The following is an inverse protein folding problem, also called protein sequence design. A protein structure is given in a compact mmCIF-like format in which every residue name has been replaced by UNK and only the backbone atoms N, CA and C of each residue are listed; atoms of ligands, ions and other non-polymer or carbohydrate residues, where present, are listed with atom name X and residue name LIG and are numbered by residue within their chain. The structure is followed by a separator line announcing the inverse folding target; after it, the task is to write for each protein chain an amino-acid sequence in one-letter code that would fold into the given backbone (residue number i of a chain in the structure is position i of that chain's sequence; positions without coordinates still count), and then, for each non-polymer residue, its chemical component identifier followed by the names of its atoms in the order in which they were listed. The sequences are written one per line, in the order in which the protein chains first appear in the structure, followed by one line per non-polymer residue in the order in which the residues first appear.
data_IF_031887523733
#
_entry.id   IF_031887523733
#
_cell.length_a   1.000
_cell.length_b   1.000
_cell.length_c   1.000
_cell.angle_alpha   90.00
_cell.angle_beta   90.00
_cell.angle_gamma   90.00
#
_symmetry.space_group_name_H-M   'P 1'
#
loop_
_entity.id
_entity.type
_entity.pdbx_description
1 polymer ?
#
# COMPACT_ATOMS: atom_id res chain seq x y z
N UNK A 1 26.83 -14.16 7.11
CA UNK A 1 26.18 -12.92 7.52
C UNK A 1 25.03 -12.90 8.13
N UNK A 2 25.34 -12.16 9.22
CA UNK A 2 24.23 -11.58 10.63
C UNK A 2 23.00 -11.25 9.81
N UNK A 3 22.11 -11.96 9.80
CA UNK A 3 21.01 -11.81 9.36
C UNK A 3 19.80 -10.72 9.77
N UNK A 4 20.29 -9.23 9.31
CA UNK A 4 20.15 -7.80 9.77
C UNK A 4 18.18 -8.05 9.63
N UNK A 5 17.96 -8.18 10.86
CA UNK A 5 16.74 -8.09 11.34
C UNK A 5 15.56 -6.59 11.17
N UNK A 6 14.73 -6.56 9.70
CA UNK A 6 13.72 -5.56 9.83
C UNK A 6 12.64 -6.37 10.33
N UNK A 7 12.34 -5.13 11.12
CA UNK A 7 10.87 -5.63 12.15
C UNK A 7 9.31 -4.55 11.01
N UNK A 8 8.11 -4.86 10.56
CA UNK A 8 7.64 -4.49 10.28
C UNK A 8 6.65 -3.81 11.59
N UNK A 9 6.59 -2.41 11.52
CA UNK A 9 6.22 -1.53 12.61
C UNK A 9 4.93 -1.07 12.67
N UNK A 10 4.73 -0.59 11.66
CA UNK A 10 3.14 -0.09 11.08
C UNK A 10 3.03 -0.22 9.49
N UNK A 11 1.85 0.05 9.13
CA UNK A 11 1.17 0.37 7.79
C UNK A 11 0.03 1.06 7.78
N UNK A 12 0.24 2.08 6.32
CA UNK A 12 -0.82 3.07 6.35
C UNK A 12 -1.46 2.86 4.80
N UNK A 13 -2.80 2.73 4.86
CA UNK A 13 -3.62 2.30 3.63
C UNK A 13 -4.23 3.85 3.68
N UNK A 14 -4.26 4.25 2.26
CA UNK A 14 -5.07 5.17 2.12
C UNK A 14 -5.92 4.39 0.73
N UNK A 15 -7.18 5.00 0.65
CA UNK A 15 -8.27 4.58 -0.52
C UNK A 15 -7.82 2.41 -1.08
N UNK A 16 -7.48 1.74 0.14
CA UNK A 16 -6.92 0.47 -0.13
C UNK A 16 -8.69 -0.14 0.15
N UNK A 17 -9.24 -0.57 -1.01
CA UNK A 17 -10.50 -1.30 -0.96
C UNK A 17 -11.36 -0.28 0.16
N UNK A 18 -12.03 -1.02 1.36
CA UNK A 18 -12.96 -0.40 2.26
C UNK A 18 -12.14 0.56 2.88
N UNK A 19 -10.64 0.57 3.03
CA UNK A 19 -9.64 1.37 4.01
C UNK A 19 -10.15 2.73 3.46
N UNK A 20 -10.30 4.01 4.01
CA UNK A 20 -10.07 5.03 3.61
C UNK A 20 -8.75 5.72 4.04
N UNK A 21 -8.80 5.61 5.30
CA UNK A 21 -7.28 6.02 5.76
C UNK A 21 -7.04 5.49 7.36
N UNK A 22 -6.37 4.39 6.81
CA UNK A 22 -6.15 3.50 8.36
C UNK A 22 -4.91 3.31 8.52
N UNK A 23 -4.08 3.80 9.69
CA UNK A 23 -2.94 3.12 10.13
C UNK A 23 -2.78 2.06 11.37
N UNK A 24 -2.21 0.97 10.89
CA UNK A 24 -2.24 -0.36 11.73
C UNK A 24 -0.83 -0.32 12.57
N UNK A 25 -0.73 -0.69 13.99
CA UNK A 25 0.60 -0.87 14.25
C UNK A 25 0.69 -2.25 14.28
N UNK A 26 2.09 -2.81 14.64
CA UNK A 26 2.34 -4.05 14.42
C UNK A 26 3.68 -4.48 15.50
N UNK A 27 3.43 -5.04 16.49
CA UNK A 27 4.41 -5.43 17.79
C UNK A 27 4.62 -6.72 17.48
N UNK A 28 6.09 -6.60 17.00
CA UNK A 28 6.68 -7.98 16.88
C UNK A 28 6.07 -9.11 16.07
N UNK A 29 5.90 -10.45 16.66
CA UNK A 29 5.11 -11.46 15.93
C UNK A 29 3.29 -11.28 16.52
N UNK A 30 2.07 -10.57 15.42
CA UNK A 30 1.11 -10.30 15.20
C UNK A 30 0.43 -11.22 14.58
N UNK A 31 -0.77 -11.54 15.04
CA UNK A 31 -1.92 -12.45 14.77
C UNK A 31 -3.26 -11.29 14.10
N UNK A 32 -3.46 -11.62 12.99
CA UNK A 32 -4.53 -10.71 12.41
C UNK A 32 -5.43 -11.72 12.35
N UNK A 33 -6.59 -11.32 13.79
CA UNK A 33 -7.72 -12.16 13.77
C UNK A 33 -8.73 -11.33 13.35
N UNK A 34 -10.17 -11.69 13.09
CA UNK A 34 -11.27 -11.53 12.97
C UNK A 34 -12.54 -12.36 12.16
N UNK A 35 -13.45 -12.12 12.05
CA UNK A 35 -14.68 -12.54 10.97
C UNK A 35 -14.02 -12.42 9.90
N UNK A 36 -15.17 -13.68 9.30
CA UNK A 36 -14.99 -13.54 7.59
C UNK A 36 -15.50 -12.40 7.25
N UNK A 37 -14.75 -11.64 5.86
CA UNK A 37 -14.85 -10.19 5.29
C UNK A 37 -14.41 -9.33 6.15
N UNK A 38 -13.51 -9.23 7.39
CA UNK A 38 -13.04 -8.32 8.37
C UNK A 38 -11.90 -7.35 7.58
N UNK A 39 -11.56 -7.73 6.55
CA UNK A 39 -10.53 -7.53 5.77
C UNK A 39 -9.34 -7.95 5.73
N UNK A 40 -8.90 -8.51 6.96
CA UNK A 40 -7.83 -9.54 6.66
C UNK A 40 -6.67 -9.74 5.72
N UNK A 41 -7.53 -10.13 4.57
CA UNK A 41 -6.46 -10.52 3.20
C UNK A 41 -6.43 -9.32 3.23
N UNK A 42 -7.33 -8.08 2.56
CA UNK A 42 -7.28 -7.08 2.28
C UNK A 42 -5.46 -6.67 2.95
N UNK A 43 -5.39 -6.67 3.99
CA UNK A 43 -4.54 -5.56 4.38
C UNK A 43 -3.30 -6.94 4.24
N UNK A 44 -2.93 -8.31 4.61
CA UNK A 44 -2.06 -8.86 3.83
C UNK A 44 -1.63 -8.93 2.32
N UNK A 45 -2.25 -8.78 1.43
CA UNK A 45 -2.53 -8.09 -0.18
C UNK A 45 -1.55 -6.78 0.17
N UNK A 46 -2.08 -5.98 0.61
CA UNK A 46 -1.00 -4.89 0.53
C UNK A 46 0.05 -4.53 1.25
N UNK A 47 0.37 -5.28 2.04
CA UNK A 47 1.97 -5.49 2.59
C UNK A 47 2.74 -6.66 1.38
N UNK A 48 1.65 -7.35 1.01
CA UNK A 48 2.55 -8.44 -0.33
C UNK A 48 2.82 -7.60 -1.07
N UNK A 49 1.61 -6.56 -2.07
CA UNK A 49 2.05 -5.86 -2.83
C UNK A 49 3.44 -4.68 -2.62
N UNK A 50 3.83 -4.01 -1.24
CA UNK A 50 4.48 -3.17 -1.00
C UNK A 50 5.90 -4.37 -1.48
N UNK A 51 6.22 -5.00 -0.49
CA UNK A 51 6.93 -6.32 -0.62
C UNK A 51 7.68 -6.72 -1.27
N UNK A 52 6.73 -7.34 -2.44
CA UNK A 52 6.75 -7.51 -3.68
C UNK A 52 7.41 -7.24 -4.91
N UNK A 53 6.41 -6.03 -5.03
CA UNK A 53 6.52 -4.41 -6.05
C UNK A 53 5.67 -5.48 -7.27
N UNK A 54 5.24 -6.56 -6.70
CA UNK A 54 4.16 -7.62 -7.80
C UNK A 54 2.57 -7.28 -7.84
N UNK A 55 2.26 -5.96 -8.71
CA UNK A 55 0.83 -5.74 -8.97
C UNK A 55 -0.25 -7.12 -9.20
N UNK A 56 -0.02 -7.98 -9.61
CA UNK A 56 -0.79 -9.11 -10.14
C UNK A 56 -1.05 -10.37 -9.09
N UNK A 57 -0.42 -10.28 -7.94
CA UNK A 57 -0.26 -11.27 -7.07
C UNK A 57 -1.20 -11.02 -5.85
N UNK A 58 -2.50 -11.29 -5.51
CA UNK A 58 -3.01 -11.15 -4.68
C UNK A 58 -3.27 -12.59 -4.02
N UNK A 59 -3.76 -12.72 -2.58
CA UNK A 59 -3.86 -14.06 -1.67
C UNK A 59 -4.80 -14.81 -2.79
N UNK A 60 -4.38 -16.13 -3.34
CA UNK A 60 -5.15 -16.83 -4.14
C UNK A 60 -6.48 -17.55 -3.16
N UNK A 61 -5.64 -17.83 -1.54
CA UNK A 61 -6.99 -18.62 -0.84
C UNK A 61 -7.97 -18.13 -0.87
N UNK A 62 -8.26 -16.61 -1.05
CA UNK A 62 -9.43 -15.46 -0.87
C UNK A 62 -10.13 -15.03 -2.26
N UNK A 63 -9.53 -16.22 -3.17
CA UNK A 63 -10.01 -15.85 -4.69
C UNK A 63 -10.38 -16.66 -5.20
N UNK A 64 -11.38 -17.33 -4.52
CA UNK A 64 -12.31 -18.69 -5.02
C UNK A 64 -13.41 -17.89 -6.28
N UNK A 65 -13.12 -17.01 -6.61
CA UNK A 65 -14.04 -16.43 -7.77
C UNK A 65 -13.18 -15.60 -8.22
N UNK A 66 -11.98 -15.33 -8.54
CA UNK A 66 -11.10 -15.08 -9.73
C UNK A 66 -11.04 -13.42 -9.94
N UNK A 67 -11.02 -12.47 -9.03
CA UNK A 67 -10.85 -11.12 -9.29
C UNK A 67 -10.89 -10.19 -8.74
N UNK A 68 -9.59 -10.65 -7.53
CA UNK A 68 -8.62 -9.50 -7.18
C UNK A 68 -7.70 -9.17 -7.89
N UNK A 69 -7.96 -7.96 -8.03
CA UNK A 69 -6.42 -6.92 -8.73
C UNK A 69 -6.38 -5.67 -8.09
N UNK A 70 -5.47 -4.60 -8.57
CA UNK A 70 -4.66 -3.50 -8.02
C UNK A 70 -6.42 -2.51 -8.44
N UNK A 71 -6.54 -2.56 -9.76
CA UNK A 71 -7.72 -1.32 -9.93
C UNK A 71 -8.92 -1.89 -8.93
N UNK A 72 -9.69 -3.33 -8.18
CA UNK A 72 -10.56 -3.55 -7.83
C UNK A 72 -10.25 -3.14 -6.13
N UNK A 73 -9.10 -2.76 -5.77
CA UNK A 73 -8.36 -2.40 -4.52
C UNK A 73 -8.45 -0.99 -4.69
N UNK A 74 -7.93 -0.12 -5.48
CA UNK A 74 -7.79 1.21 -5.29
C UNK A 74 -9.43 1.41 -5.44
N UNK A 75 -10.14 0.86 -6.28
CA UNK A 75 -11.34 1.58 -6.56
C UNK A 75 -12.23 1.15 -5.63
N UNK A 76 -12.58 0.27 -5.07
CA UNK A 76 -12.96 -0.84 -4.11
C UNK A 76 -14.14 -1.22 -4.51
N UNK A 77 -13.57 -2.80 -5.45
CA UNK A 77 -14.89 -3.13 -6.18
C UNK A 77 -15.79 -3.85 -5.01
N UNK A 78 -17.41 -3.80 -5.53
CA UNK A 78 -17.90 -4.25 -4.75
C UNK A 78 -19.16 -5.13 -5.17
N UNK A 79 -19.42 -6.45 -4.72
CA UNK A 79 -19.80 -7.38 -5.43
C UNK A 79 -19.74 -8.41 -6.36
N UNK A 80 -19.95 -9.63 -6.87
CA UNK A 80 -19.88 -10.43 -7.24
C UNK A 80 -19.71 -10.97 -8.80
N UNK A 81 -20.92 -10.05 -9.50
CA UNK A 81 -21.29 -9.90 -10.96
C UNK A 81 -20.61 -8.49 -11.22
N UNK A 82 -19.87 -8.66 -12.35
CA UNK A 82 -19.13 -7.38 -13.35
C UNK A 82 -18.61 -6.34 -12.46
N UNK A 83 -18.00 -5.44 -12.98
CA UNK A 83 -16.66 -4.41 -12.72
C UNK A 83 -18.10 -2.90 -11.74
N UNK A 84 -18.22 -3.32 -10.87
CA UNK A 84 -18.80 -2.41 -9.53
C UNK A 84 -18.03 -1.88 -8.74
N UNK A 85 -17.62 -0.29 -8.95
CA UNK A 85 -16.69 0.00 -8.15
C UNK A 85 -17.11 1.40 -7.27
N UNK A 86 -17.23 1.07 -5.91
CA UNK A 86 -17.39 2.26 -4.97
C UNK A 86 -17.00 3.46 -5.05
N UNK A 87 -15.67 3.79 -5.87
CA UNK A 87 -14.75 5.14 -6.39
C UNK A 87 -15.12 4.91 -7.78
N UNK A 88 -15.74 6.51 -8.15
CA UNK A 88 -16.22 6.60 -9.62
C UNK A 88 -14.97 7.55 -10.00
N UNK A 89 -14.39 8.51 -9.55
CA UNK A 89 -13.75 9.26 -9.81
C UNK A 89 -12.07 8.86 -10.19
N UNK A 90 -11.47 9.87 -10.41
CA UNK A 90 -10.04 9.92 -10.30
C UNK A 90 -9.38 9.28 -8.65
N UNK A 91 -9.11 8.20 -8.29
CA UNK A 91 -8.72 7.61 -7.18
C UNK A 91 -7.16 7.37 -7.03
N UNK A 92 -6.74 8.62 -6.01
CA UNK A 92 -5.65 8.47 -5.87
C UNK A 92 -5.57 7.26 -4.13
N UNK A 93 -4.25 6.43 -4.20
CA UNK A 93 -4.02 5.25 -3.27
C UNK A 93 -2.96 5.54 -2.79
N UNK A 94 -2.56 5.14 -1.42
CA UNK A 94 -1.38 4.74 -1.05
C UNK A 94 -0.92 3.59 -0.23
N UNK A 95 0.29 2.91 -0.29
CA UNK A 95 0.20 1.68 0.95
C UNK A 95 1.64 2.03 1.79
N UNK A 96 1.81 2.31 2.35
CA UNK A 96 2.99 2.24 2.57
C UNK A 96 3.28 1.72 4.53
N UNK A 97 4.76 1.01 4.40
CA UNK A 97 4.82 0.15 5.03
C UNK A 97 6.44 0.54 6.02
N UNK A 98 6.38 0.90 7.68
CA UNK A 98 7.26 1.05 8.29
C UNK A 98 8.08 0.32 9.17
N UNK A 99 9.38 0.34 8.44
CA UNK A 99 10.23 -1.15 9.72
C UNK A 99 11.33 -0.44 10.30
N UNK A 100 11.09 -0.84 11.16
CA UNK A 100 12.62 -0.61 12.26
C UNK A 100 13.66 -1.64 11.45
N UNK A 101 15.23 -0.89 11.75
CA UNK A 101 16.03 -1.94 11.24
C UNK A 101 17.21 -2.28 12.67
N UNK A 102 17.13 -2.79 13.41
CA UNK A 102 17.69 -3.06 14.87
C UNK A 102 19.20 -2.64 15.06
N UNK A 103 19.64 -3.35 13.94
CA UNK A 103 21.19 -3.07 13.47
C UNK A 103 21.82 -1.31 13.66
N UNK A 104 20.70 -0.88 12.91
CA UNK A 104 21.19 1.14 11.95
C UNK A 104 20.14 1.50 13.61
N UNK A 105 19.54 1.18 14.11
CA UNK A 105 18.23 1.83 15.43
C UNK A 105 17.77 2.93 14.38
N UNK A 106 17.56 2.46 13.29
CA UNK A 106 17.16 3.43 12.26
C UNK A 106 15.35 2.92 11.90
N UNK A 107 14.57 4.27 11.46
CA UNK A 107 13.48 3.37 11.10
C UNK A 107 13.47 3.95 9.66
N UNK A 108 12.44 3.42 8.55
CA UNK A 108 12.11 3.88 7.12
C UNK A 108 11.28 3.44 7.03
N UNK A 109 10.64 4.06 5.45
CA UNK A 109 9.09 3.49 4.71
C UNK A 109 9.71 2.96 3.54
N UNK A 110 9.37 2.09 3.50
CA UNK A 110 8.78 1.92 1.67
C UNK A 110 6.96 1.79 1.33
N UNK A 111 6.77 2.08 0.10
CA UNK A 111 5.52 2.42 -0.18
C UNK A 111 5.46 2.53 -1.43
N UNK A 112 4.10 2.18 -2.17
CA UNK A 112 3.56 2.38 -3.57
C UNK A 112 2.82 3.66 -3.07
N UNK A 113 2.55 4.68 -3.95
CA UNK A 113 1.59 5.75 -4.85
C UNK A 113 0.70 5.14 -5.82
N UNK A 114 -0.25 5.14 -6.18
CA UNK A 114 -1.23 4.91 -7.24
C UNK A 114 -2.19 5.44 -7.42
N UNK A 115 -2.57 5.57 -8.87
CA UNK A 115 -3.36 6.73 -9.61
C UNK A 115 -4.50 5.77 -10.31
N UNK A 116 -6.10 5.41 -10.18
CA UNK A 116 -6.69 4.83 -11.00
C UNK A 116 -7.21 6.16 -11.29
N UNK A 117 -7.09 6.80 -13.01
CA UNK A 117 -7.83 8.15 -13.48
C UNK A 117 -9.34 7.69 -13.72
N UNK A 118 -9.42 6.49 -14.43
CA UNK A 118 -10.97 6.34 -14.23
C UNK A 118 -11.11 4.58 -14.42
N UNK A 119 -12.07 4.04 -14.70
CA UNK A 119 -12.90 2.83 -14.46
C UNK A 119 -12.12 1.73 -15.70
N UNK A 120 -11.34 2.45 -16.63
CA UNK A 120 -10.92 1.75 -17.80
C UNK A 120 -9.76 1.34 -17.89
N UNK A 121 -9.09 2.36 -17.83
CA UNK A 121 -7.30 3.11 -17.26
C UNK A 121 -6.82 1.53 -16.34
N UNK A 122 -5.29 1.83 -16.54
CA UNK A 122 -4.74 0.83 -15.52
C UNK A 122 -4.17 1.75 -14.30
N UNK A 123 -4.23 1.25 -13.30
CA UNK A 123 -3.76 2.15 -12.39
C UNK A 123 -2.02 2.39 -12.48
N UNK A 124 -1.71 3.10 -12.85
CA UNK A 124 0.01 4.07 -12.30
C UNK A 124 0.18 4.20 -10.98
N UNK A 125 1.46 3.04 -11.10
CA UNK A 125 2.39 3.28 -9.84
C UNK A 125 3.32 3.43 -9.55
N UNK A 126 3.55 4.43 -8.57
CA UNK A 126 4.75 4.86 -8.36
C UNK A 126 5.74 4.94 -6.92
N UNK A 127 6.83 3.78 -6.64
CA UNK A 127 7.46 3.22 -5.70
C UNK A 127 8.09 4.57 -5.35
N UNK A 128 8.11 4.08 -3.17
CA UNK A 128 9.34 5.24 -2.89
C UNK A 128 10.15 4.62 -1.67
N UNK A 129 10.73 4.76 -1.25
CA UNK A 129 11.58 4.32 0.08
C UNK A 129 12.22 5.59 0.74
N UNK A 130 11.95 5.73 1.96
CA UNK A 130 12.93 6.97 2.90
C UNK A 130 13.25 6.72 3.96
N UNK A 131 14.08 7.25 4.78
CA UNK A 131 14.36 7.18 5.86
C UNK A 131 13.60 8.01 6.71
N UNK A 132 12.85 7.49 7.38
CA UNK A 132 11.55 8.52 8.37
C UNK A 132 10.97 7.84 8.54
N UNK A 133 9.98 8.27 9.42
CA UNK A 133 8.85 7.31 10.14
C UNK A 133 7.50 7.77 9.53
N UNK A 134 7.07 6.47 9.50
CA UNK A 134 5.52 7.03 8.95
C UNK A 134 4.72 7.95 9.56
N UNK A 135 4.80 8.05 10.82
CA UNK A 135 3.78 9.74 11.29
C UNK A 135 4.93 10.63 10.90
N UNK A 136 6.13 10.60 10.02
CA UNK A 136 6.90 12.43 9.14
C UNK A 136 5.95 12.46 8.01
N UNK A 137 5.26 11.70 7.51
CA UNK A 137 4.69 11.49 6.34
C UNK A 137 3.41 11.88 6.16
N UNK A 138 2.75 12.88 5.22
CA UNK A 138 1.36 13.50 5.21
C UNK A 138 0.92 12.56 3.40
N UNK A 139 -0.14 11.59 3.89
CA UNK A 139 -0.84 10.92 2.87
C UNK A 139 -2.40 12.00 2.59
N UNK A 140 -2.70 12.66 2.96
CA UNK A 140 -3.50 13.56 2.83
C UNK A 140 -3.41 15.05 2.28
N UNK A 141 -4.30 15.61 1.13
CA UNK A 141 -4.14 17.02 0.93
C UNK A 141 -5.56 17.62 0.86
N UNK A 142 -6.07 18.73 1.75
CA UNK A 142 -6.95 19.08 1.57
C UNK A 142 -8.32 18.46 1.99
N UNK A 143 -8.22 17.15 2.79
CA UNK A 143 -9.54 16.76 3.30
C UNK A 143 -9.50 15.23 2.23
N UNK A 144 -8.70 15.14 1.11
CA UNK A 144 -8.98 14.12 -0.23
C UNK A 144 -7.16 13.21 -0.14
N UNK A 145 -7.25 12.19 -0.09
CA UNK A 145 -5.96 11.34 -0.77
C UNK A 145 -5.26 12.08 -1.82
N UNK A 146 -3.96 12.76 -1.16
CA UNK A 146 -3.11 13.21 -1.85
C UNK A 146 -2.98 12.40 -3.27
N UNK A 147 -2.40 13.32 -3.93
CA UNK A 147 -2.21 13.02 -6.30
C UNK A 147 -0.36 13.11 -5.61
N UNK A 148 -0.11 12.03 -6.78
CA UNK A 148 1.61 12.25 -6.81
C UNK A 148 2.14 13.01 -6.29
N UNK A 149 2.12 13.77 -7.22
CA UNK A 149 2.57 15.95 -6.75
C UNK A 149 2.52 16.19 -5.86
N UNK A 150 1.06 16.11 -5.19
CA UNK A 150 0.82 16.54 -3.86
C UNK A 150 1.38 16.06 -2.96
N UNK A 151 1.92 14.28 -2.59
CA UNK A 151 2.41 13.74 -2.17
C UNK A 151 3.85 14.18 -1.53
N UNK A 152 4.08 14.10 -3.00
CA UNK A 152 5.70 14.57 -2.86
C UNK A 152 5.96 16.14 -2.80
N UNK A 153 5.45 16.88 -2.79
CA UNK A 153 5.41 18.27 -2.55
C UNK A 153 5.15 18.41 -0.55
N UNK A 154 4.51 17.80 -0.27
CA UNK A 154 3.89 17.90 1.36
C UNK A 154 5.29 16.83 1.98
N UNK A 155 5.70 16.11 0.99
CA UNK A 155 6.67 15.34 1.69
C UNK A 155 8.31 15.22 0.79
N UNK A 156 9.25 16.37 1.17
CA UNK A 156 9.96 16.20 0.40
C UNK A 156 11.37 16.01 0.56
N UNK A 157 11.34 14.94 1.54
CA UNK A 157 11.81 13.77 1.24
C UNK A 157 11.63 12.90 0.25
N UNK A 158 10.04 12.52 -0.22
CA UNK A 158 10.10 11.19 -0.86
C UNK A 158 10.44 11.53 -2.33
N UNK A 159 11.29 10.62 -2.75
CA UNK A 159 11.82 10.29 -4.44
C UNK A 159 11.25 9.23 -4.86
N UNK A 160 10.11 9.41 -6.24
CA UNK A 160 9.83 7.84 -6.56
C UNK A 160 10.58 7.51 -7.68
N UNK A 161 10.27 6.22 -7.37
CA UNK A 161 11.29 4.99 -8.39
C UNK A 161 10.06 5.07 -9.18
N UNK A 162 10.34 5.16 -10.47
CA UNK A 162 9.34 4.86 -11.45
C UNK A 162 9.26 3.28 -12.40
N UNK A 163 10.56 2.61 -12.04
CA UNK A 163 10.45 1.61 -12.60
C UNK A 163 10.57 0.10 -11.19
N UNK A 164 9.34 -0.17 -11.40
CA UNK A 164 9.20 -1.82 -10.78
C UNK A 164 10.02 -3.08 -10.00
N UNK A 165 10.88 -3.02 -11.18
CA UNK A 165 12.62 -3.89 -10.99
C UNK A 165 13.66 -3.21 -10.21
N UNK A 166 14.04 -1.56 -10.37
CA UNK A 166 14.58 -0.88 -9.27
C UNK A 166 14.10 -0.89 -7.79
N UNK A 167 12.45 -0.47 -8.02
CA UNK A 167 11.61 -0.56 -6.73
C UNK A 167 12.24 -1.83 -5.80
N UNK A 168 12.22 -2.82 -6.26
CA UNK A 168 12.40 -4.83 -5.94
C UNK A 168 13.82 -4.64 -5.44
N UNK A 169 14.72 -4.09 -6.50
CA UNK A 169 15.95 -4.06 -5.61
C UNK A 169 16.31 -3.67 -4.94
N UNK A 170 15.87 -2.28 -4.58
CA UNK A 170 16.37 -0.93 -3.44
C UNK A 170 15.31 -1.53 -2.36
N UNK A 171 14.51 -2.45 -2.13
CA UNK A 171 13.72 -2.62 -0.96
C UNK A 171 14.02 -4.17 -0.03
N UNK A 172 14.84 -4.89 -0.74
CA UNK A 172 15.91 -5.97 -0.32
C UNK A 172 17.24 -5.28 0.52
#
# INVERSE_FOLDING_TARGET
MENQKKILTRVQLINWHYFENERISFHGSTLISGENTAGKSTILDAIQLVLTTNTRRFNVAANEKGNRNLKGYVRCKIGNVGETYLRKDAVPANVALEFYEEKGDRYFVIGVHMLSADEESQVVTRWYMEECRLEDLSFMADGHAALADEFRVKNKKITYIDQKNAARDRFK
#
